data_IF_804583277806
#
_entry.id   IF_804583277806
#
_cell.length_a   1.000
_cell.length_b   1.000
_cell.length_c   1.000
_cell.angle_alpha   90.00
_cell.angle_beta   90.00
_cell.angle_gamma   90.00
#
_symmetry.space_group_name_H-M   'P 1'
#
loop_
_entity.id
_entity.type
_entity.pdbx_description
1 polymer ?
#
# COMPACT_ATOMS: atom_id res chain seq x y z
N UNK A 1 -7.64 -63.06 54.04
CA UNK A 1 -6.31 -63.12 53.91
C UNK A 1 -6.45 -61.55 52.13
N UNK A 2 -5.79 -60.84 51.94
CA UNK A 2 -5.65 -60.08 50.89
C UNK A 2 -4.95 -61.17 49.80
N UNK A 3 -5.60 -61.26 48.69
CA UNK A 3 -4.56 -61.86 47.50
C UNK A 3 -3.53 -60.80 47.07
N UNK A 4 -1.99 -61.74 46.53
CA UNK A 4 -1.22 -61.10 45.66
C UNK A 4 -2.10 -60.27 44.47
N UNK A 5 -2.75 -60.32 44.10
CA UNK A 5 -3.63 -59.50 42.78
C UNK A 5 -3.92 -58.49 43.53
N UNK A 6 -5.31 -58.58 44.98
CA UNK A 6 -5.51 -57.41 45.37
C UNK A 6 -4.36 -56.12 45.75
N UNK A 7 -3.27 -56.72 46.35
CA UNK A 7 -2.26 -55.79 46.60
C UNK A 7 -1.00 -54.92 44.98
N UNK A 8 -1.09 -55.96 44.69
CA UNK A 8 -0.68 -55.39 43.00
C UNK A 8 -2.08 -54.45 42.58
N UNK A 9 -3.43 -54.49 42.72
CA UNK A 9 -3.46 -53.72 42.04
C UNK A 9 -3.76 -52.17 43.16
N UNK A 10 -3.49 -52.32 44.26
CA UNK A 10 -3.52 -51.64 45.22
C UNK A 10 -2.35 -50.44 44.57
N UNK A 11 -1.04 -50.91 44.92
CA UNK A 11 0.16 -50.73 44.12
C UNK A 11 0.08 -49.82 42.68
N UNK A 12 -0.51 -50.64 41.66
CA UNK A 12 -0.71 -50.42 40.37
C UNK A 12 -1.84 -48.61 40.57
N UNK A 13 -2.67 -48.58 41.15
CA UNK A 13 -3.51 -47.63 41.85
C UNK A 13 -2.58 -46.11 42.14
N UNK A 14 -1.91 -46.44 43.19
CA UNK A 14 -0.98 -45.80 43.62
C UNK A 14 0.32 -45.20 42.66
N UNK A 15 0.87 -46.10 41.60
CA UNK A 15 1.55 -45.78 40.58
C UNK A 15 0.82 -44.86 39.96
N UNK A 16 0.15 -44.98 38.94
CA UNK A 16 -1.06 -44.23 38.29
C UNK A 16 -1.43 -42.62 38.67
N UNK A 17 -1.52 -42.80 40.69
CA UNK A 17 -1.78 -41.45 41.00
C UNK A 17 -0.55 -40.85 40.99
N UNK A 18 0.93 -41.19 41.48
CA UNK A 18 1.89 -40.25 41.16
C UNK A 18 2.29 -40.11 39.97
N UNK A 19 2.12 -41.04 38.48
CA UNK A 19 2.36 -40.44 37.54
C UNK A 19 1.43 -39.28 36.92
N UNK A 20 0.06 -39.18 37.22
CA UNK A 20 -1.32 -38.49 36.90
C UNK A 20 -0.47 -36.96 37.68
N UNK A 21 0.09 -36.76 38.78
CA UNK A 21 0.52 -35.84 39.51
C UNK A 21 1.54 -35.13 39.04
N UNK A 22 2.15 -35.83 38.86
CA UNK A 22 4.12 -35.57 37.95
C UNK A 22 3.72 -34.97 36.77
N UNK A 23 2.88 -35.82 35.51
CA UNK A 23 2.24 -35.27 34.35
C UNK A 23 1.53 -34.45 34.42
N UNK A 24 0.76 -34.28 35.01
CA UNK A 24 -0.43 -32.75 35.57
C UNK A 24 0.55 -31.42 36.01
N UNK A 25 1.52 -31.27 36.76
CA UNK A 25 2.35 -30.33 37.18
C UNK A 25 3.24 -30.31 35.45
N UNK A 26 3.65 -31.26 34.96
CA UNK A 26 4.57 -30.90 33.52
C UNK A 26 3.61 -30.03 32.99
N UNK A 27 2.34 -30.62 32.57
CA UNK A 27 1.37 -30.10 31.62
C UNK A 27 0.93 -28.62 32.09
N UNK A 28 0.75 -28.84 33.26
CA UNK A 28 0.82 -26.96 33.99
C UNK A 28 2.33 -26.09 33.69
N UNK A 29 3.03 -26.38 34.06
CA UNK A 29 3.68 -26.00 33.17
C UNK A 29 3.97 -25.11 32.05
N UNK A 30 4.19 -25.94 30.82
CA UNK A 30 4.32 -25.77 29.70
C UNK A 30 3.04 -25.00 29.50
N UNK A 31 1.73 -25.44 29.41
CA UNK A 31 0.67 -24.60 29.43
C UNK A 31 0.89 -23.02 30.17
N UNK A 32 1.33 -23.26 31.30
CA UNK A 32 2.04 -21.48 31.81
C UNK A 32 2.89 -20.77 31.10
N UNK A 33 3.83 -21.29 30.67
CA UNK A 33 5.01 -21.14 29.66
C UNK A 33 4.12 -20.85 28.10
N UNK A 34 3.77 -21.64 27.71
CA UNK A 34 2.35 -21.49 26.41
C UNK A 34 1.81 -20.17 26.34
N UNK A 35 0.99 -19.72 27.95
CA UNK A 35 0.27 -18.79 27.91
C UNK A 35 1.02 -17.43 27.81
N UNK A 36 2.31 -17.40 28.53
CA UNK A 36 3.13 -16.57 28.48
C UNK A 36 3.76 -15.84 27.23
N UNK A 37 3.67 -16.85 27.06
CA UNK A 37 4.86 -16.63 25.04
C UNK A 37 3.17 -16.45 24.26
N UNK A 38 1.89 -16.61 24.22
CA UNK A 38 1.16 -16.09 23.65
C UNK A 38 0.44 -14.54 24.11
N UNK A 39 0.40 -14.42 25.19
CA UNK A 39 0.24 -12.87 25.84
C UNK A 39 1.74 -12.01 25.16
N UNK A 40 2.95 -12.58 25.12
CA UNK A 40 3.70 -11.53 24.82
C UNK A 40 3.85 -11.37 23.35
N UNK A 41 3.58 -12.35 22.64
CA UNK A 41 2.90 -12.27 21.37
C UNK A 41 1.72 -11.16 20.36
N UNK A 42 0.71 -11.26 21.49
CA UNK A 42 -0.47 -10.59 21.17
C UNK A 42 0.27 -9.24 21.72
N UNK A 43 0.89 -8.80 22.51
CA UNK A 43 1.19 -7.89 23.27
C UNK A 43 1.82 -6.91 21.93
N UNK A 44 3.09 -7.79 21.19
CA UNK A 44 4.01 -7.12 20.48
C UNK A 44 3.34 -7.04 18.94
N UNK A 45 2.25 -8.09 18.59
CA UNK A 45 1.80 -8.05 17.23
C UNK A 45 1.07 -7.70 17.07
N UNK A 46 -0.30 -7.82 18.14
CA UNK A 46 -1.77 -7.35 17.59
C UNK A 46 -2.46 -8.52 17.17
N UNK A 47 -2.06 -9.54 17.51
CA UNK A 47 -2.32 -10.62 16.09
C UNK A 47 -3.78 -10.57 15.60
N UNK A 48 -4.23 -10.73 13.91
CA UNK A 48 -4.99 -10.49 13.35
C UNK A 48 -6.63 -11.58 14.34
N UNK A 49 -7.37 -11.69 13.82
CA UNK A 49 -8.97 -12.00 14.07
C UNK A 49 -8.63 -12.99 13.68
N UNK A 50 -7.93 -13.82 12.82
CA UNK A 50 -7.29 -15.16 11.56
C UNK A 50 -6.97 -15.90 12.39
N UNK A 51 -5.90 -15.24 13.65
CA UNK A 51 -4.43 -15.76 13.98
C UNK A 51 -5.10 -16.25 15.64
N UNK A 52 -5.80 -15.42 15.65
CA UNK A 52 -6.61 -15.79 17.71
C UNK A 52 -7.42 -16.68 17.49
N UNK A 53 -8.36 -16.66 16.13
CA UNK A 53 -9.32 -17.83 15.90
C UNK A 53 -9.06 -18.89 16.18
N UNK A 54 -8.10 -19.37 15.30
CA UNK A 54 -7.32 -20.20 14.83
C UNK A 54 -6.55 -20.82 15.76
N UNK A 55 -5.90 -20.52 16.60
CA UNK A 55 -5.06 -20.49 17.96
C UNK A 55 -6.35 -21.35 19.14
N UNK A 56 -7.25 -20.94 19.29
CA UNK A 56 -8.05 -21.15 19.71
C UNK A 56 -8.64 -22.64 19.13
N UNK A 57 -8.97 -22.72 17.93
CA UNK A 57 -9.73 -23.76 17.54
C UNK A 57 -8.83 -25.27 17.73
N UNK A 58 -7.44 -24.97 17.56
CA UNK A 58 -6.54 -25.78 17.35
C UNK A 58 -6.00 -25.79 18.53
N UNK A 59 -5.88 -25.32 19.80
CA UNK A 59 -6.25 -25.83 21.41
C UNK A 59 -7.22 -26.45 21.57
N UNK A 60 -8.43 -26.11 21.74
CA UNK A 60 -9.77 -26.50 21.61
C UNK A 60 -9.10 -28.50 20.86
N UNK A 61 -8.93 -28.66 19.70
CA UNK A 61 -8.83 -29.83 18.86
C UNK A 61 -7.84 -30.26 19.60
N UNK A 62 -6.81 -30.31 20.22
CA UNK A 62 -5.85 -30.51 20.92
C UNK A 62 -6.26 -31.51 22.24
N UNK A 63 -7.15 -30.35 22.88
CA UNK A 63 -7.62 -31.00 24.04
C UNK A 63 -8.89 -31.88 23.99
N UNK A 64 -9.66 -32.14 22.98
CA UNK A 64 -10.82 -33.24 22.18
C UNK A 64 -9.50 -34.17 22.34
N UNK A 65 -8.37 -34.26 21.10
CA UNK A 65 -8.01 -35.39 21.13
C UNK A 65 -6.92 -35.87 22.08
N UNK A 66 -6.81 -35.36 23.17
CA UNK A 66 -5.80 -35.24 24.76
C UNK A 66 -7.15 -36.18 25.33
N UNK A 67 -8.23 -35.72 25.73
CA UNK A 67 -9.41 -36.47 25.56
C UNK A 67 -9.49 -37.73 25.14
N UNK A 68 -9.57 -38.02 24.14
CA UNK A 68 -9.89 -39.25 23.53
C UNK A 68 -8.60 -40.38 24.04
N UNK A 69 -7.39 -39.99 24.08
CA UNK A 69 -5.97 -40.70 24.14
C UNK A 69 -6.15 -40.64 25.64
N UNK A 70 -6.54 -39.44 26.64
CA UNK A 70 -6.72 -40.17 28.02
C UNK A 70 -7.72 -41.31 28.17
N UNK A 71 -9.11 -41.73 27.57
CA UNK A 71 -10.25 -42.23 27.72
C UNK A 71 -9.45 -43.94 26.90
N UNK A 72 -8.71 -43.80 25.70
CA UNK A 72 -8.20 -44.89 25.16
C UNK A 72 -7.36 -45.74 26.31
N UNK A 73 -6.48 -44.64 26.52
CA UNK A 73 -5.65 -45.49 27.86
C UNK A 73 -6.13 -46.12 28.69
N UNK A 74 -6.92 -45.23 29.78
CA UNK A 74 -7.81 -45.74 31.03
C UNK A 74 -8.54 -47.28 30.30
N UNK A 75 -9.24 -47.32 29.00
CA UNK A 75 -9.57 -48.56 28.49
C UNK A 75 -8.56 -49.64 28.12
N UNK A 76 -7.79 -49.38 28.31
CA UNK A 76 -6.32 -50.22 28.43
C UNK A 76 -5.74 -51.19 29.35
N UNK A 77 -5.71 -49.34 30.53
CA UNK A 77 -5.74 -50.50 31.58
C UNK A 77 -6.62 -50.75 32.58
N UNK A 78 -7.62 -50.65 32.46
CA UNK A 78 -8.66 -51.35 32.92
C UNK A 78 -8.13 -53.10 32.42
N UNK A 79 -8.36 -53.05 31.12
CA UNK A 79 -8.21 -54.61 30.16
C UNK A 79 -6.65 -55.14 30.56
N UNK A 80 -5.79 -54.45 31.20
CA UNK A 80 -4.61 -55.19 31.69
C UNK A 80 -3.50 -54.90 30.39
N UNK A 81 -3.63 -54.27 29.15
CA UNK A 81 -3.24 -54.18 27.99
C UNK A 81 -2.10 -53.20 27.62
N UNK A 82 -2.36 -52.29 28.89
CA UNK A 82 -1.28 -51.28 28.68
C UNK A 82 -0.02 -51.75 29.31
N UNK A 83 1.10 -52.00 28.72
CA UNK A 83 2.49 -51.93 29.35
C UNK A 83 2.90 -51.96 30.35
N UNK A 84 3.10 -50.12 30.87
CA UNK A 84 3.32 -49.82 31.59
C UNK A 84 2.63 -49.88 33.31
N UNK A 85 1.34 -50.08 32.74
CA UNK A 85 0.71 -50.90 34.26
C UNK A 85 0.08 -52.18 34.37
N UNK A 86 0.67 -52.71 33.46
CA UNK A 86 0.14 -54.17 33.35
C UNK A 86 0.48 -55.12 34.94
N UNK A 87 -0.19 -55.58 35.53
CA UNK A 87 -0.05 -56.07 36.67
C UNK A 87 1.16 -56.86 37.01
N UNK A 88 1.76 -57.82 35.81
CA UNK A 88 3.01 -58.35 35.70
C UNK A 88 4.57 -57.67 35.69
N UNK A 89 4.11 -56.76 35.25
CA UNK A 89 5.37 -55.29 35.20
C UNK A 89 5.02 -54.51 36.72
N UNK A 90 4.08 -54.94 36.75
CA UNK A 90 4.03 -53.73 38.24
C UNK A 90 4.41 -54.96 39.28
N UNK A 91 3.73 -56.09 39.32
CA UNK A 91 4.78 -56.93 40.11
C UNK A 91 6.46 -57.39 39.76
N UNK A 92 7.00 -57.28 38.65
CA UNK A 92 8.51 -57.00 37.96
C UNK A 92 8.99 -55.98 39.41
N UNK A 93 8.62 -54.80 39.27
CA UNK A 93 8.97 -53.17 39.44
C UNK A 93 8.65 -53.39 41.01
N UNK A 94 8.12 -53.87 41.68
CA UNK A 94 7.95 -53.95 43.00
C UNK A 94 8.62 -55.25 43.76
N UNK A 95 8.83 -56.58 42.73
CA UNK A 95 9.84 -57.16 42.99
C UNK A 95 11.30 -57.12 43.09
N UNK A 96 11.70 -55.74 42.32
CA UNK A 96 12.88 -55.38 42.31
C UNK A 96 13.54 -54.66 43.76
N UNK A 97 12.19 -54.11 44.16
CA UNK A 97 12.86 -52.91 44.99
C UNK A 97 12.41 -53.70 46.75
N UNK A 98 11.50 -55.05 47.30
CA UNK A 98 11.04 -55.52 47.81
C UNK A 98 11.52 -57.06 48.72
N UNK A 99 12.12 -57.40 46.97
CA UNK A 99 13.13 -58.93 47.37
C UNK A 99 13.88 -59.01 47.13
N UNK A 100 15.35 -59.55 47.65
CA UNK A 100 16.54 -59.64 46.88
C UNK A 100 16.49 -60.19 45.68
N UNK A 101 15.33 -61.09 45.22
CA UNK A 101 15.53 -61.79 43.42
C UNK A 101 13.89 -60.90 43.26
N UNK A 102 14.74 -60.27 41.97
CA UNK A 102 13.44 -59.30 41.21
C UNK A 102 12.15 -60.31 41.26
N UNK A 103 12.58 -61.21 40.55
CA UNK A 103 11.30 -62.13 40.11
C UNK A 103 10.66 -63.15 41.15
N UNK A 104 10.96 -62.58 42.10
CA UNK A 104 10.08 -63.74 43.61
C UNK A 104 8.95 -63.17 43.26
N UNK A 105 8.37 -62.05 43.25
CA UNK A 105 6.76 -61.37 43.17
C UNK A 105 5.92 -61.64 41.89
N UNK A 106 6.65 -61.46 40.86
CA UNK A 106 5.96 -61.90 39.57
C UNK A 106 5.56 -63.53 39.75
N UNK A 107 6.62 -64.59 40.13
CA UNK A 107 6.74 -66.00 40.33
C UNK A 107 5.52 -66.04 41.32
N UNK A 108 5.23 -65.48 42.30
CA UNK A 108 4.32 -65.49 43.61
C UNK A 108 2.93 -65.33 42.79
N UNK A 109 3.07 -64.07 41.65
CA UNK A 109 1.55 -63.74 41.38
C UNK A 109 1.31 -64.87 40.33
N UNK A 110 1.97 -65.08 39.61
CA UNK A 110 2.14 -66.41 38.64
C UNK A 110 1.40 -67.50 38.91
N UNK A 111 1.73 -68.28 40.41
CA UNK A 111 1.08 -69.31 40.85
C UNK A 111 0.13 -69.05 41.45
N UNK A 112 -0.51 -68.11 42.00
CA UNK A 112 -1.59 -67.10 42.69
C UNK A 112 -2.58 -67.80 41.19
N UNK A 113 -2.40 -66.99 40.04
CA UNK A 113 -3.05 -66.78 38.88
C UNK A 113 -3.42 -68.25 38.08
N UNK A 114 -2.25 -68.89 38.23
CA UNK A 114 -2.09 -70.42 37.16
C UNK A 114 -2.76 -70.96 38.45
N UNK A 115 -4.04 -72.06 38.40
CA UNK A 115 -4.15 -72.96 39.49
C UNK A 115 -3.57 -74.38 38.46
N UNK A 116 -2.41 -74.60 37.75
CA UNK A 116 -1.76 -75.66 37.35
C UNK A 116 -0.78 -76.12 38.14
N UNK A 117 -1.19 -77.10 38.63
CA UNK A 117 -0.67 -78.19 39.56
C UNK A 117 0.40 -78.51 39.11
N UNK A 118 2.06 -78.29 39.71
CA UNK A 118 2.84 -78.96 38.80
C UNK A 118 3.83 -79.18 40.33
N UNK A 119 3.66 -78.29 41.75
CA UNK A 119 4.35 -78.49 42.69
C UNK A 119 3.69 -79.12 44.28
N UNK A 120 4.23 -79.34 44.94
CA UNK A 120 3.41 -79.46 45.86
C UNK A 120 2.70 -78.45 47.18
N UNK A 121 1.08 -78.44 47.04
CA UNK A 121 0.14 -77.82 47.34
C UNK A 121 0.94 -76.64 48.19
N UNK A 122 1.46 -77.33 49.83
CA UNK A 122 1.73 -76.95 50.60
C UNK A 122 3.27 -75.78 50.89
N UNK A 123 3.93 -76.06 49.69
CA UNK A 123 4.73 -75.38 49.71
C UNK A 123 4.39 -74.14 48.80
N UNK A 124 3.61 -74.39 48.22
CA UNK A 124 2.59 -72.79 47.04
C UNK A 124 2.22 -72.17 47.76
N UNK A 125 1.21 -72.64 49.16
CA UNK A 125 0.64 -71.78 50.08
C UNK A 125 1.85 -70.98 50.62
N UNK A 126 2.74 -71.52 51.41
CA UNK A 126 3.68 -71.31 52.28
C UNK A 126 4.20 -70.37 51.75
N UNK A 127 4.63 -70.07 50.27
CA UNK A 127 5.68 -69.40 49.16
C UNK A 127 4.64 -67.91 49.11
N UNK A 128 3.22 -68.37 48.65
CA UNK A 128 2.38 -67.36 48.86
C UNK A 128 2.08 -66.63 50.15
N UNK A 129 2.08 -66.98 51.33
CA UNK A 129 1.70 -66.66 52.46
C UNK A 129 2.99 -65.57 53.15
N UNK A 130 4.27 -65.83 52.78
CA UNK A 130 5.46 -65.24 52.95
C UNK A 130 5.34 -63.78 52.50
N UNK A 131 5.41 -64.60 50.84
CA UNK A 131 5.31 -62.86 50.32
C UNK A 131 4.22 -61.79 50.68
N UNK A 132 2.96 -62.50 50.28
CA UNK A 132 1.90 -61.65 50.88
C UNK A 132 2.32 -60.74 52.18
N UNK A 133 2.45 -61.75 53.58
CA UNK A 133 3.06 -60.92 54.39
C UNK A 133 4.41 -60.09 54.33
N UNK A 134 5.01 -60.33 53.87
CA UNK A 134 6.27 -59.22 53.67
C UNK A 134 5.91 -57.98 52.43
N UNK A 135 4.88 -58.46 51.65
CA UNK A 135 4.11 -57.20 50.70
C UNK A 135 3.62 -56.29 51.53
N UNK A 136 2.31 -56.60 52.62
CA UNK A 136 1.85 -55.85 53.50
C UNK A 136 2.56 -55.42 54.00
N UNK A 137 3.77 -55.36 54.47
CA UNK A 137 4.81 -54.42 55.23
C UNK A 137 5.55 -53.58 54.30
N UNK A 138 5.33 -53.35 52.93
CA UNK A 138 6.02 -52.35 52.61
C UNK A 138 5.24 -51.00 52.84
N UNK A 139 5.89 -50.23 52.53
CA UNK A 139 5.30 -48.77 52.35
C UNK A 139 5.72 -48.23 50.85
N UNK A 140 4.38 -47.10 50.71
CA UNK A 140 4.46 -47.39 49.40
C UNK A 140 4.93 -46.02 48.74
N UNK A 141 5.33 -45.41 49.87
CA UNK A 141 6.36 -44.03 49.85
C UNK A 141 7.86 -44.47 49.01
N UNK A 142 8.36 -46.04 49.55
CA UNK A 142 9.24 -46.00 48.90
C UNK A 142 9.84 -46.44 47.55
N UNK A 143 8.25 -46.90 46.99
CA UNK A 143 8.20 -47.41 46.06
C UNK A 143 7.97 -46.30 44.78
N UNK A 144 7.32 -45.76 45.05
CA UNK A 144 7.22 -44.17 44.39
C UNK A 144 7.51 -42.75 45.62
N UNK A 145 8.99 -42.65 44.92
CA UNK A 145 9.50 -41.29 45.34
C UNK A 145 9.02 -39.98 45.07
N UNK A 146 8.45 -39.49 46.30
CA UNK A 146 7.67 -38.06 46.13
C UNK A 146 8.38 -36.83 45.99
N UNK A 147 9.78 -37.04 45.97
CA UNK A 147 10.37 -35.91 45.84
C UNK A 147 10.68 -35.47 44.09
N UNK A 148 10.43 -36.43 43.73
CA UNK A 148 10.03 -35.89 41.62
C UNK A 148 8.74 -35.05 41.71
N UNK A 149 7.88 -35.15 42.46
CA UNK A 149 6.42 -34.27 42.57
C UNK A 149 6.57 -33.22 43.24
N UNK A 150 7.45 -32.88 44.21
CA UNK A 150 8.17 -31.89 44.83
C UNK A 150 9.03 -31.27 44.25
N UNK A 151 9.80 -31.71 43.22
CA UNK A 151 10.55 -31.12 41.91
C UNK A 151 9.82 -30.00 41.09
N UNK A 152 8.71 -30.81 40.55
CA UNK A 152 7.99 -30.17 39.34
C UNK A 152 7.07 -29.31 40.47
N UNK A 153 6.69 -29.31 41.78
CA UNK A 153 6.13 -28.26 42.14
C UNK A 153 6.89 -27.09 42.72
N UNK A 154 7.75 -26.87 42.48
CA UNK A 154 9.55 -25.84 42.88
C UNK A 154 9.06 -25.51 41.10
N UNK A 155 9.44 -26.07 40.40
CA UNK A 155 9.61 -25.93 38.75
C UNK A 155 8.28 -24.93 38.38
N UNK A 156 7.19 -25.49 38.51
CA UNK A 156 5.84 -24.98 38.47
C UNK A 156 5.64 -23.45 39.79
N UNK A 157 6.03 -23.37 40.86
CA UNK A 157 6.41 -22.21 41.40
C UNK A 157 7.32 -21.39 40.99
N UNK A 158 8.64 -21.30 40.55
CA UNK A 158 9.49 -20.71 39.90
C UNK A 158 8.66 -19.91 38.81
N UNK A 159 7.80 -20.73 37.77
CA UNK A 159 7.67 -20.47 36.52
C UNK A 159 6.26 -19.80 36.42
N UNK A 160 5.33 -19.67 37.67
CA UNK A 160 4.14 -18.84 38.32
C UNK A 160 4.66 -17.42 38.68
N UNK A 161 6.00 -17.36 39.60
CA UNK A 161 6.80 -16.20 40.09
C UNK A 161 7.39 -15.42 38.56
N UNK A 162 7.49 -15.86 37.79
CA UNK A 162 8.16 -15.62 36.44
C UNK A 162 7.08 -15.04 36.11
N UNK A 163 5.89 -15.55 35.49
CA UNK A 163 4.82 -15.27 34.92
C UNK A 163 3.79 -13.63 35.27
N UNK A 164 4.09 -14.35 36.48
CA UNK A 164 3.38 -13.28 37.42
C UNK A 164 4.26 -11.90 37.47
N UNK A 165 5.44 -11.87 37.66
CA UNK A 165 6.51 -10.44 37.84
C UNK A 165 6.46 -9.97 36.06
N UNK A 166 6.06 -11.15 34.81
CA UNK A 166 6.56 -9.95 33.56
C UNK A 166 5.15 -9.44 33.32
N UNK A 167 4.07 -9.85 33.63
CA UNK A 167 2.58 -9.55 33.90
C UNK A 167 2.46 -8.20 34.69
N UNK A 168 2.93 -7.95 35.82
CA UNK A 168 2.91 -7.21 36.89
C UNK A 168 3.76 -5.50 36.12
N UNK A 169 5.09 -6.24 35.74
CA UNK A 169 5.73 -5.15 34.79
C UNK A 169 5.37 -4.26 33.96
N UNK A 170 4.31 -5.09 32.87
CA UNK A 170 3.79 -5.12 31.77
C UNK A 170 2.11 -5.29 31.92
N UNK A 171 1.43 -4.53 33.07
CA UNK A 171 -0.05 -4.67 33.42
C UNK A 171 -0.54 -3.95 32.30
N UNK A 172 -0.61 -2.77 32.26
CA UNK A 172 -1.38 -2.09 30.84
C UNK A 172 -1.20 -2.50 29.42
N UNK A 173 -0.53 -3.14 29.53
CA UNK A 173 0.27 -4.31 28.11
C UNK A 173 -0.50 -5.14 28.04
N UNK A 174 -0.31 -6.23 29.15
CA UNK A 174 -0.91 -7.43 29.54
C UNK A 174 -2.16 -7.62 29.74
N UNK A 175 -2.90 -6.68 30.43
CA UNK A 175 -4.68 -6.46 30.79
C UNK A 175 -4.86 -6.29 28.82
N UNK A 176 -4.50 -5.31 28.65
CA UNK A 176 -5.14 -5.20 27.14
C UNK A 176 -4.97 -6.49 26.17
N UNK A 177 -3.68 -7.58 25.99
CA UNK A 177 -3.41 -8.19 25.35
C UNK A 177 -4.31 -9.22 25.53
N UNK A 178 -4.65 -9.81 27.20
CA UNK A 178 -5.47 -10.66 27.33
C UNK A 178 -6.97 -10.41 27.17
N UNK A 179 -7.36 -9.02 26.95
CA UNK A 179 -9.14 -8.61 26.53
C UNK A 179 -8.91 -9.02 25.14
N UNK A 180 -7.64 -8.74 23.99
CA UNK A 180 -7.81 -9.04 23.25
C UNK A 180 -7.85 -11.08 22.46
N UNK A 181 -7.28 -11.88 23.13
CA UNK A 181 -7.48 -12.99 23.29
C UNK A 181 -8.69 -13.42 23.87
N UNK A 182 -9.70 -12.67 24.82
CA UNK A 182 -10.97 -13.12 25.21
C UNK A 182 -12.10 -12.62 23.89
N UNK A 183 -11.43 -11.86 22.82
CA UNK A 183 -12.61 -11.47 21.97
C UNK A 183 -11.88 -11.73 20.80
N UNK A 184 -11.57 -13.14 20.37
CA UNK A 184 -10.86 -13.62 19.25
C UNK A 184 -11.78 -12.87 17.73
N UNK A 185 -12.83 -12.65 17.84
CA UNK A 185 -13.05 -12.23 16.66
C UNK A 185 -13.61 -10.76 16.66
N UNK A 186 -13.18 -10.23 17.26
CA UNK A 186 -13.05 -8.28 16.94
C UNK A 186 -11.73 -8.25 16.69
N UNK A 187 -12.01 -7.32 15.82
CA UNK A 187 -10.29 -6.60 15.56
C UNK A 187 -10.04 -5.75 16.07
N UNK A 188 -8.51 -5.39 16.55
CA UNK A 188 -8.10 -4.37 17.21
C UNK A 188 -7.00 -3.41 16.04
N UNK A 189 -7.67 -2.61 15.95
CA UNK A 189 -6.36 -1.69 15.71
C UNK A 189 -5.19 -1.38 16.45
N UNK A 190 -3.81 -1.79 16.05
CA UNK A 190 -2.66 -1.21 16.58
C UNK A 190 -2.43 0.34 16.72
N UNK A 191 -1.76 1.04 18.35
CA UNK A 191 -1.90 2.57 18.34
C UNK A 191 -0.53 2.70 17.24
N UNK A 192 -1.18 3.70 16.70
CA UNK A 192 -0.04 4.16 15.45
C UNK A 192 0.92 5.41 16.13
N UNK A 193 1.87 5.43 15.66
CA UNK A 193 2.72 6.52 16.76
C UNK A 193 2.33 7.97 16.49
N UNK A 194 2.12 8.17 15.14
CA UNK A 194 0.97 9.13 14.49
C UNK A 194 0.34 8.83 13.48
N UNK A 195 0.13 10.55 13.16
CA UNK A 195 -1.25 10.53 12.36
C UNK A 195 -0.48 12.09 11.30
N UNK A 196 -1.01 11.05 9.94
CA UNK A 196 -0.50 12.05 8.71
C UNK A 196 -2.04 12.86 8.69
N UNK A 197 -1.77 14.28 8.36
CA UNK A 197 -2.93 15.11 7.68
C UNK A 197 -2.62 16.04 6.83
N UNK A 198 -3.73 16.27 5.66
CA UNK A 198 -3.20 16.67 4.65
C UNK A 198 -3.84 18.04 4.57
N UNK A 199 -2.85 19.22 4.95
CA UNK A 199 -2.79 20.35 5.17
C UNK A 199 -3.85 21.35 3.68
N UNK A 200 -3.34 21.01 2.64
CA UNK A 200 -3.70 21.46 1.24
C UNK A 200 -5.34 21.31 1.11
N UNK A 201 -5.49 19.57 1.77
CA UNK A 201 -6.94 18.78 1.20
C UNK A 201 -7.33 18.85 -0.23
N UNK A 202 -8.05 19.23 -1.07
CA UNK A 202 -8.66 19.04 -2.27
C UNK A 202 -7.91 20.31 -2.79
N UNK A 203 -7.58 20.42 -4.32
CA UNK A 203 -6.95 21.37 -5.34
C UNK A 203 -7.59 21.63 -6.21
N UNK A 204 -8.25 22.66 -6.63
CA UNK A 204 -8.11 23.20 -8.27
C UNK A 204 -7.30 23.72 -8.63
N UNK A 205 -6.47 23.05 -10.04
CA UNK A 205 -5.69 23.90 -10.75
C UNK A 205 -5.51 23.81 -11.72
N UNK A 206 -5.13 24.69 -13.03
CA UNK A 206 -5.36 24.48 -14.02
C UNK A 206 -4.00 23.51 -14.83
N UNK A 207 -4.45 23.24 -16.23
CA UNK A 207 -3.59 22.08 -16.52
C UNK A 207 -2.51 23.17 -17.09
N UNK A 208 -1.03 22.22 -16.41
CA UNK A 208 -0.19 22.78 -16.37
C UNK A 208 0.70 23.20 -15.35
N UNK A 209 -0.19 23.70 -14.79
CA UNK A 209 0.50 24.63 -13.13
C UNK A 209 1.16 23.59 -12.20
N UNK A 210 2.09 24.29 -11.62
CA UNK A 210 2.83 23.04 -10.49
C UNK A 210 1.90 23.80 -9.00
N UNK A 211 1.83 22.41 -8.54
CA UNK A 211 0.90 22.23 -7.34
C UNK A 211 2.07 21.85 -6.00
N UNK A 212 1.88 22.54 -5.41
CA UNK A 212 2.53 21.94 -3.95
C UNK A 212 1.46 21.42 -3.16
N UNK A 213 1.69 19.98 -2.44
CA UNK A 213 1.00 19.39 -1.87
C UNK A 213 1.80 19.40 0.01
N UNK A 214 1.09 19.85 0.50
CA UNK A 214 1.44 19.56 2.51
C UNK A 214 0.98 18.57 3.28
N UNK A 215 1.55 17.82 4.03
CA UNK A 215 0.61 17.24 4.93
C UNK A 215 1.80 17.73 6.21
N UNK A 216 0.76 17.38 7.30
CA UNK A 216 1.26 17.43 8.62
C UNK A 216 1.48 16.14 9.95
N UNK A 217 2.48 15.81 10.03
CA UNK A 217 2.33 14.67 11.50
C UNK A 217 2.18 14.93 12.69
N UNK A 218 1.04 14.76 13.42
CA UNK A 218 0.72 14.61 14.75
C UNK A 218 1.31 13.56 15.31
N UNK A 219 2.06 13.75 16.64
CA UNK A 219 3.05 12.53 17.19
C UNK A 219 4.30 13.01 17.10
N UNK A 220 5.25 11.51 16.69
CA UNK A 220 6.15 11.43 16.00
C UNK A 220 6.33 11.49 15.13
N UNK A 221 7.31 12.51 14.70
CA UNK A 221 7.15 12.69 13.32
C UNK A 221 8.45 12.19 12.37
N UNK A 222 7.42 11.43 11.40
CA UNK A 222 8.94 10.64 10.82
C UNK A 222 9.95 11.40 10.11
N UNK A 223 11.17 11.14 9.81
CA UNK A 223 11.84 12.04 8.92
C UNK A 223 11.78 12.03 7.51
N UNK A 224 10.85 10.85 6.73
CA UNK A 224 10.30 11.15 5.69
C UNK A 224 9.10 10.62 5.42
N UNK A 225 8.51 11.04 4.39
CA UNK A 225 6.89 9.92 3.70
C UNK A 225 7.03 9.81 2.55
N UNK A 226 6.30 9.13 2.19
CA UNK A 226 5.97 8.89 0.89
C UNK A 226 4.48 9.55 0.43
N UNK A 227 4.32 10.43 -1.14
CA UNK A 227 3.36 10.92 -1.40
C UNK A 227 3.10 10.09 -2.51
N UNK A 228 1.86 9.34 -2.78
CA UNK A 228 1.51 8.88 -3.97
C UNK A 228 0.54 9.80 -4.90
N UNK A 229 0.21 9.57 -5.66
CA UNK A 229 0.03 10.36 -6.80
C UNK A 229 -1.06 9.49 -8.11
N UNK A 230 -2.04 9.62 -7.29
CA UNK A 230 -2.71 8.22 -8.52
C UNK A 230 -4.00 9.09 -9.41
N UNK A 231 -4.10 8.53 -10.69
CA UNK A 231 -4.99 9.39 -11.50
C UNK A 231 -6.22 8.62 -11.35
N UNK A 232 -7.06 9.32 -11.54
CA UNK A 232 -8.63 9.35 -11.14
C UNK A 232 -9.55 7.91 -11.90
N UNK A 233 -9.05 8.04 -13.42
CA UNK A 233 -9.47 7.62 -14.49
C UNK A 233 -8.65 6.63 -14.67
N UNK A 234 -7.86 5.94 -13.39
CA UNK A 234 -6.66 4.69 -13.45
C UNK A 234 -6.90 3.61 -14.54
N UNK A 235 -5.98 3.61 -15.72
CA UNK A 235 -6.07 2.54 -16.53
C UNK A 235 -4.77 0.93 -16.63
N UNK A 236 -4.94 0.00 -15.52
CA UNK A 236 -4.01 -0.79 -15.63
C UNK A 236 -3.17 -1.03 -16.38
N UNK A 237 -1.82 -0.58 -16.88
CA UNK A 237 -1.15 -0.91 -17.92
C UNK A 237 -0.76 0.16 -18.80
N UNK A 238 -1.54 1.48 -18.87
CA UNK A 238 -1.55 2.13 -19.74
C UNK A 238 -1.23 3.55 -18.76
N UNK A 239 -1.54 3.86 -17.72
CA UNK A 239 -1.27 4.86 -16.25
C UNK A 239 -0.59 4.24 -15.08
N UNK A 240 0.53 4.54 -14.77
CA UNK A 240 1.65 4.69 -13.97
C UNK A 240 1.16 5.37 -12.51
N UNK A 241 1.21 4.63 -11.06
CA UNK A 241 1.35 5.21 -9.98
C UNK A 241 2.62 6.33 -9.90
N UNK A 242 2.53 7.52 -9.45
CA UNK A 242 3.71 8.12 -9.04
C UNK A 242 3.98 8.27 -7.37
N UNK A 243 4.66 7.63 -6.90
CA UNK A 243 5.58 7.55 -5.83
C UNK A 243 6.48 8.99 -5.09
N UNK A 244 6.51 9.72 -4.67
CA UNK A 244 7.48 10.79 -4.33
C UNK A 244 7.43 10.75 -3.11
N UNK A 245 9.27 10.84 -2.58
CA UNK A 245 9.79 10.42 -1.05
C UNK A 245 9.23 12.57 -1.05
N UNK A 246 8.44 12.82 0.33
CA UNK A 246 8.86 14.21 0.85
C UNK A 246 9.95 13.84 2.34
N UNK A 247 10.55 14.86 2.47
CA UNK A 247 11.41 14.64 3.83
C UNK A 247 10.75 16.16 4.57
N UNK A 248 10.77 15.95 5.93
CA UNK A 248 10.69 16.67 6.93
C UNK A 248 11.52 18.13 6.85
N UNK A 249 10.33 19.27 6.29
CA UNK A 249 10.80 20.70 6.55
C UNK A 249 11.64 21.28 8.02
N UNK A 250 12.45 22.00 7.84
CA UNK A 250 13.03 22.61 9.17
C UNK A 250 11.81 23.24 9.81
N UNK A 251 10.96 23.66 10.14
CA UNK A 251 9.69 23.55 10.81
C UNK A 251 9.35 22.15 11.62
N UNK A 252 9.69 21.42 11.22
CA UNK A 252 9.88 20.11 11.48
C UNK A 252 8.18 19.06 12.20
N UNK A 253 7.27 20.15 11.15
CA UNK A 253 5.92 19.78 11.23
C UNK A 253 5.29 19.08 10.21
N UNK A 254 5.85 19.82 8.75
CA UNK A 254 5.74 20.19 7.71
C UNK A 254 6.29 18.86 6.47
N UNK A 255 5.96 18.39 5.77
CA UNK A 255 6.50 17.59 4.65
C UNK A 255 5.49 17.98 3.65
N UNK A 256 6.32 18.74 2.55
CA UNK A 256 6.26 19.59 1.79
C UNK A 256 6.88 19.28 -0.26
N UNK A 257 6.05 18.95 -0.85
CA UNK A 257 6.10 18.35 -2.26
C UNK A 257 5.56 19.28 -3.39
N UNK A 258 6.84 19.30 -4.46
CA UNK A 258 6.02 20.21 -5.71
C UNK A 258 5.59 19.24 -6.22
N UNK A 259 4.69 19.08 -7.08
CA UNK A 259 4.18 18.03 -8.32
C UNK A 259 3.85 19.29 -9.53
N UNK A 260 4.73 19.21 -10.17
CA UNK A 260 5.32 20.06 -11.68
C UNK A 260 4.41 19.53 -12.69
N UNK A 261 4.39 20.30 -13.14
CA UNK A 261 2.78 20.16 -14.77
C UNK A 261 2.05 19.17 -14.81
N UNK A 262 0.79 19.85 -13.76
CA UNK A 262 -0.42 18.63 -13.52
C UNK A 262 -1.35 18.91 -14.82
N UNK A 263 -1.29 17.77 -15.38
CA UNK A 263 -2.02 18.45 -16.98
C UNK A 263 -3.52 17.28 -16.57
N UNK A 264 -3.93 16.18 -15.58
CA UNK A 264 -5.24 15.42 -15.44
C UNK A 264 -5.19 15.05 -13.80
N UNK A 265 -6.57 14.73 -13.34
CA UNK A 265 -7.36 14.33 -12.37
C UNK A 265 -6.34 13.67 -11.27
N UNK A 266 -6.02 13.99 -10.31
CA UNK A 266 -5.15 13.01 -9.93
C UNK A 266 -5.86 12.65 -8.27
N UNK A 267 -5.84 11.37 -7.48
CA UNK A 267 -6.02 11.49 -6.07
C UNK A 267 -4.62 11.01 -5.10
N UNK A 268 -4.69 11.94 -4.22
CA UNK A 268 -3.08 11.43 -3.40
C UNK A 268 -3.16 11.28 -2.10
N UNK A 269 -2.54 11.10 -1.69
CA UNK A 269 -2.49 10.43 -0.28
C UNK A 269 -0.81 10.33 -0.11
N UNK A 270 -0.53 11.18 1.60
CA UNK A 270 0.57 10.72 2.51
C UNK A 270 0.61 9.45 2.98
N UNK A 271 1.92 8.33 2.85
CA UNK A 271 1.79 7.09 3.62
C UNK A 271 3.05 6.85 3.89
N UNK A 272 3.27 5.98 4.89
CA UNK A 272 4.39 5.11 5.42
C UNK A 272 4.43 3.85 6.01
N UNK A 273 4.89 3.12 4.83
CA UNK A 273 5.01 1.50 5.46
C UNK A 273 6.06 1.28 6.53
N UNK A 274 5.34 0.30 7.37
CA UNK A 274 6.37 -0.07 8.58
C UNK A 274 7.61 -0.93 7.73
N UNK A 275 9.01 -0.49 8.26
CA UNK A 275 10.23 -1.07 7.89
C UNK A 275 10.91 -2.40 8.44
N UNK A 276 10.10 -2.56 10.29
CA UNK A 276 10.45 -3.06 10.80
C UNK A 276 9.70 -4.24 11.02
N UNK A 277 10.12 -5.54 11.04
CA UNK A 277 9.11 -6.90 11.47
C UNK A 277 8.56 -6.77 12.59
N UNK A 278 8.74 -5.68 13.82
CA UNK A 278 8.05 -5.93 14.95
C UNK A 278 6.75 -4.76 15.29
N UNK A 279 7.02 -3.87 13.90
CA UNK A 279 6.06 -2.76 13.99
C UNK A 279 4.76 -3.53 13.90
N UNK A 280 3.77 -3.02 14.48
CA UNK A 280 2.43 -3.69 15.08
C UNK A 280 1.59 -3.29 13.78
N UNK A 281 1.80 -2.17 13.18
CA UNK A 281 0.59 -1.42 11.73
C UNK A 281 1.91 -1.83 10.71
N UNK A 282 1.49 -2.41 9.49
CA UNK A 282 1.51 -2.06 7.86
C UNK A 282 2.11 -0.83 7.21
N UNK A 283 0.72 -0.17 7.93
CA UNK A 283 1.28 1.02 6.80
C UNK A 283 0.27 2.49 7.43
N UNK A 284 0.93 3.32 8.03
CA UNK A 284 0.40 4.93 8.79
C UNK A 284 -0.06 5.45 7.04
N UNK A 285 -1.21 5.82 7.18
CA UNK A 285 -1.71 6.80 5.93
C UNK A 285 -2.55 7.58 6.04
N UNK A 286 -2.66 8.85 5.52
CA UNK A 286 -3.38 9.95 5.38
C UNK A 286 -4.91 9.80 4.79
N UNK A 287 -5.73 10.39 4.95
CA UNK A 287 -6.77 10.47 4.09
C UNK A 287 -6.74 10.90 2.85
N UNK A 288 -7.22 10.09 1.67
CA UNK A 288 -6.94 10.56 0.44
C UNK A 288 -7.67 11.62 0.04
N UNK A 289 -6.78 12.90 -1.06
CA UNK A 289 -7.64 13.92 -1.54
C UNK A 289 -7.64 14.22 -2.76
N UNK A 290 -8.27 15.01 -3.49
CA UNK A 290 -8.08 14.91 -4.92
C UNK A 290 -6.87 16.64 -5.65
N UNK A 291 -6.64 15.96 -6.22
CA UNK A 291 -6.22 17.16 -7.35
C UNK A 291 -7.28 17.16 -8.89
N UNK A 292 -7.60 18.68 -9.18
CA UNK A 292 -8.91 18.37 -9.82
C UNK A 292 -8.22 19.47 -10.98
N UNK A 293 -7.79 18.92 -11.99
CA UNK A 293 -7.14 19.91 -12.91
C UNK A 293 -8.08 20.20 -14.31
N UNK A 294 -8.24 21.72 -14.59
CA UNK A 294 -9.25 22.02 -15.82
C UNK A 294 -8.12 22.69 -16.76
N UNK A 295 -8.89 22.41 -17.76
CA UNK A 295 -7.63 23.61 -18.68
C UNK A 295 -8.12 25.15 -18.82
N UNK A 296 -6.36 25.35 -19.50
CA UNK A 296 -6.49 26.58 -20.22
C UNK A 296 -7.88 26.57 -21.51
N UNK A 297 -7.85 28.05 -21.99
CA UNK A 297 -8.31 28.40 -23.28
C UNK A 297 -7.01 28.32 -24.18
N UNK A 298 -7.36 27.31 -25.31
CA UNK A 298 -6.83 26.69 -26.43
C UNK A 298 -7.07 27.64 -27.30
N UNK A 299 -6.09 27.58 -28.20
CA UNK A 299 -6.60 27.30 -29.83
C UNK A 299 -6.65 25.88 -30.34
N UNK A 300 -7.81 25.55 -31.07
CA UNK A 300 -7.78 24.29 -31.55
C UNK A 300 -7.35 24.56 -32.91
N UNK A 301 -8.39 25.10 -33.67
CA UNK A 301 -8.47 25.52 -34.49
C UNK A 301 -7.51 26.91 -35.46
N UNK A 302 -6.74 27.04 -36.20
CA UNK A 302 -6.48 28.38 -36.39
C UNK A 302 -6.48 28.70 -38.20
N UNK A 303 -6.71 29.93 -38.48
CA UNK A 303 -6.48 29.97 -39.92
C UNK A 303 -6.42 31.18 -40.30
N UNK A 304 -5.86 31.56 -41.15
CA UNK A 304 -5.44 33.23 -41.62
C UNK A 304 -5.62 33.60 -43.31
N UNK A 305 -6.59 34.40 -43.53
CA UNK A 305 -6.85 34.14 -45.11
C UNK A 305 -6.41 35.90 -45.44
N UNK A 306 -5.54 35.71 -45.96
CA UNK A 306 -4.08 37.02 -46.82
C UNK A 306 -5.43 37.35 -47.81
N UNK A 307 -6.00 38.06 -47.95
CA UNK A 307 -6.36 39.01 -49.31
C UNK A 307 -5.24 40.15 -50.12
N UNK A 308 -4.75 39.77 -51.06
CA UNK A 308 -4.13 40.85 -51.78
C UNK A 308 -5.03 42.54 -52.38
N UNK A 309 -4.03 43.41 -52.00
CA UNK A 309 -5.09 44.50 -52.60
C UNK A 309 -5.80 43.97 -54.04
N UNK A 310 -7.06 44.48 -54.33
CA UNK A 310 -7.10 44.35 -55.80
C UNK A 310 -6.36 44.74 -56.78
N UNK A 311 -5.67 45.57 -57.04
CA UNK A 311 -4.91 46.11 -58.33
C UNK A 311 -4.05 44.80 -58.54
N UNK A 312 -3.22 43.42 -58.11
CA UNK A 312 -3.08 42.79 -57.72
C UNK A 312 -3.36 41.98 -58.90
N UNK A 313 -4.16 41.59 -59.11
CA UNK A 313 -5.40 40.73 -59.76
C UNK A 313 -5.36 39.37 -58.63
N UNK A 314 -4.43 39.30 -57.87
CA UNK A 314 -4.29 37.84 -57.14
C UNK A 314 -5.64 37.32 -56.12
N UNK A 315 -5.61 36.00 -56.42
CA UNK A 315 -6.36 35.48 -55.18
C UNK A 315 -6.31 35.88 -53.91
N UNK A 316 -6.83 35.65 -52.48
CA UNK A 316 -6.90 35.19 -51.59
C UNK A 316 -6.21 34.14 -51.22
N UNK A 317 -4.72 33.89 -50.04
CA UNK A 317 -4.59 32.95 -49.83
C UNK A 317 -4.86 32.46 -48.66
N UNK A 318 -4.77 31.44 -48.05
CA UNK A 318 -4.89 30.31 -46.63
C UNK A 318 -4.35 29.96 -46.09
N UNK A 319 -3.74 30.32 -45.12
CA UNK A 319 -2.55 29.61 -44.08
C UNK A 319 -3.22 29.21 -42.69
N UNK A 320 -2.56 28.00 -42.27
CA UNK A 320 -3.18 27.48 -41.15
C UNK A 320 -2.09 27.62 -40.31
N UNK A 321 -2.24 27.13 -38.91
CA UNK A 321 -1.43 27.25 -37.61
C UNK A 321 0.14 27.14 -37.51
N UNK A 322 0.55 25.91 -38.59
CA UNK A 322 2.23 25.50 -38.58
C UNK A 322 3.12 26.05 -39.22
N UNK A 323 2.18 27.61 -39.85
CA UNK A 323 3.31 28.16 -40.34
C UNK A 323 3.33 29.45 -38.92
N UNK A 324 4.23 29.94 -38.89
CA UNK A 324 3.90 31.10 -37.99
C UNK A 324 4.89 32.35 -38.53
N UNK A 325 5.22 32.51 -40.07
CA UNK A 325 5.23 33.36 -40.58
C UNK A 325 4.38 33.55 -41.76
N UNK A 326 3.84 34.39 -42.09
CA UNK A 326 3.07 35.01 -42.64
C UNK A 326 3.68 36.23 -43.57
N UNK A 327 3.57 36.03 -44.88
CA UNK A 327 3.99 36.97 -46.17
C UNK A 327 2.99 37.32 -46.81
N UNK A 328 2.38 38.84 -46.57
CA UNK A 328 1.52 39.22 -47.88
C UNK A 328 2.47 40.53 -48.20
N UNK A 329 1.67 40.81 -49.63
CA UNK A 329 1.77 41.59 -50.36
C UNK A 329 1.49 43.55 -49.74
N UNK A 330 2.31 44.39 -49.41
CA UNK A 330 2.01 45.94 -49.30
C UNK A 330 0.41 45.83 -49.36
N UNK A 331 -0.34 46.26 -48.13
CA UNK A 331 -1.62 46.99 -48.52
C UNK A 331 -2.77 45.51 -48.76
N UNK A 332 -1.83 44.26 -48.32
CA UNK A 332 -3.14 43.26 -47.93
C UNK A 332 -3.66 43.32 -46.53
N UNK A 333 -5.08 42.70 -46.94
CA UNK A 333 -5.85 42.51 -45.68
C UNK A 333 -5.58 40.99 -45.14
N UNK A 334 -5.54 40.76 -43.97
CA UNK A 334 -5.38 39.76 -43.05
C UNK A 334 -6.41 39.58 -42.27
N UNK A 335 -7.14 38.37 -42.51
CA UNK A 335 -8.13 37.56 -41.81
C UNK A 335 -7.69 36.66 -40.94
N UNK A 336 -8.15 36.84 -39.41
CA UNK A 336 -7.54 36.05 -38.72
C UNK A 336 -8.67 35.26 -37.87
N UNK A 337 -8.69 34.06 -37.88
CA UNK A 337 -10.18 33.04 -37.44
C UNK A 337 -9.52 32.09 -36.71
N UNK A 338 -9.93 31.96 -35.26
CA UNK A 338 -9.91 31.02 -34.66
C UNK A 338 -10.82 30.07 -33.71
N UNK A 339 -10.64 28.84 -33.71
CA UNK A 339 -11.36 28.24 -32.49
C UNK A 339 -11.11 27.92 -31.29
N UNK A 340 -11.54 27.88 -30.00
CA UNK A 340 -10.95 27.58 -29.15
C UNK A 340 -11.60 26.17 -28.31
N UNK A 341 -10.58 25.69 -27.63
CA UNK A 341 -11.20 24.37 -26.79
C UNK A 341 -12.18 24.60 -25.70
N UNK A 342 -12.47 26.00 -25.15
CA UNK A 342 -13.27 26.52 -24.30
C UNK A 342 -14.06 28.21 -24.73
N UNK A 343 -15.13 27.92 -24.12
CA UNK A 343 -15.67 29.10 -24.77
C UNK A 343 -15.06 30.73 -24.02
N UNK A 344 -14.83 31.55 -25.00
CA UNK A 344 -14.50 32.63 -24.35
C UNK A 344 -15.28 33.79 -24.42
N UNK A 345 -14.69 34.73 -23.02
CA UNK A 345 -15.35 36.01 -22.77
C UNK A 345 -14.41 37.05 -23.20
N UNK A 346 -13.03 36.68 -24.13
CA UNK A 346 -12.37 38.04 -23.95
C UNK A 346 -11.39 37.27 -25.05
N UNK A 347 -10.80 38.20 -26.29
CA UNK A 347 -10.31 37.93 -26.97
C UNK A 347 -9.36 38.77 -27.97
N UNK A 348 -8.01 38.99 -27.54
CA UNK A 348 -7.27 40.21 -27.72
C UNK A 348 -6.22 39.71 -29.08
N UNK A 349 -6.19 40.69 -29.88
CA UNK A 349 -4.72 40.37 -30.43
C UNK A 349 -3.82 41.60 -30.29
N UNK A 350 -2.70 41.05 -29.73
CA UNK A 350 -1.58 42.04 -29.44
C UNK A 350 -0.68 42.41 -30.74
N UNK A 351 -0.75 43.24 -31.34
CA UNK A 351 0.06 43.56 -32.73
C UNK A 351 0.99 45.17 -32.34
N UNK A 352 2.11 44.33 -32.39
CA UNK A 352 3.60 45.15 -31.87
C UNK A 352 3.24 45.34 -30.82
N UNK A 353 2.57 45.08 -29.40
CA UNK A 353 2.32 45.73 -28.30
C UNK A 353 0.75 46.24 -27.95
N UNK A 354 0.13 46.72 -28.99
CA UNK A 354 -1.08 46.79 -28.74
C UNK A 354 -2.16 45.96 -28.94
N UNK A 355 -3.15 46.41 -27.64
CA UNK A 355 -3.94 45.43 -27.78
C UNK A 355 -5.71 45.75 -28.45
N UNK A 356 -5.82 44.59 -29.44
CA UNK A 356 -7.13 45.04 -30.49
C UNK A 356 -8.24 43.80 -30.24
N UNK A 357 -8.85 44.19 -29.76
CA UNK A 357 -10.23 43.29 -29.59
C UNK A 357 -10.75 42.69 -30.71
N UNK A 358 -10.85 41.41 -30.45
CA UNK A 358 -11.17 40.39 -31.53
C UNK A 358 -12.77 40.32 -31.73
N UNK A 359 -13.96 40.39 -32.24
CA UNK A 359 -15.16 39.88 -32.36
C UNK A 359 -15.13 38.22 -32.04
N UNK A 360 -15.87 38.11 -31.37
CA UNK A 360 -16.12 36.82 -30.35
C UNK A 360 -17.54 36.52 -30.74
N UNK A 361 -17.72 34.85 -31.10
CA UNK A 361 -19.09 34.32 -30.87
C UNK A 361 -18.62 32.89 -30.22
N UNK A 362 -19.37 32.40 -28.81
CA UNK A 362 -18.99 31.55 -28.36
C UNK A 362 -17.55 31.40 -28.19
N UNK A 363 -17.09 29.94 -28.59
CA UNK A 363 -16.06 29.24 -29.04
C UNK A 363 -14.66 30.24 -30.10
N UNK A 364 -15.79 30.93 -31.00
CA UNK A 364 -14.89 31.50 -32.57
C UNK A 364 -14.35 32.88 -32.06
N UNK A 365 -13.41 33.25 -32.47
CA UNK A 365 -12.79 34.50 -32.34
C UNK A 365 -12.00 35.07 -33.83
N UNK A 366 -12.51 36.18 -34.14
CA UNK A 366 -12.46 37.12 -35.35
C UNK A 366 -11.58 38.40 -35.44
N UNK A 367 -10.62 38.79 -36.33
CA UNK A 367 -10.14 40.11 -36.31
C UNK A 367 -9.57 39.86 -37.71
N UNK A 368 -9.79 41.85 -38.22
CA UNK A 368 -8.79 41.81 -39.59
C UNK A 368 -8.51 43.00 -39.31
N UNK A 369 -7.52 43.08 -40.20
CA UNK A 369 -6.38 44.52 -40.14
C UNK A 369 -5.59 44.61 -40.96
N UNK A 370 -4.87 45.62 -41.98
CA UNK A 370 -4.28 46.02 -43.38
C UNK A 370 -2.70 46.38 -42.69
N UNK A 371 -2.10 45.34 -43.50
CA UNK A 371 -0.83 45.54 -43.51
C UNK A 371 0.11 46.67 -44.24
N UNK A 372 1.06 47.18 -43.39
CA UNK A 372 1.60 48.20 -44.29
C UNK A 372 3.28 48.72 -44.04
N UNK A 373 3.48 47.62 -42.64
CA UNK A 373 5.04 47.59 -42.55
C UNK A 373 5.07 45.74 -42.12
N UNK A 374 6.11 45.56 -42.26
CA UNK A 374 6.36 44.11 -40.98
C UNK A 374 6.00 43.98 -39.64
N UNK A 375 5.17 43.38 -39.19
CA UNK A 375 4.49 43.11 -37.98
C UNK A 375 4.80 41.89 -37.16
N UNK A 376 4.42 41.76 -36.09
CA UNK A 376 4.07 40.74 -35.14
C UNK A 376 3.18 41.09 -34.45
N UNK A 377 2.42 39.71 -34.01
CA UNK A 377 1.29 39.48 -33.33
C UNK A 377 1.09 38.43 -32.58
N UNK A 378 0.71 38.24 -31.15
CA UNK A 378 0.44 37.10 -30.62
C UNK A 378 -1.15 37.51 -30.19
N UNK A 379 -2.16 35.84 -29.55
CA UNK A 379 -3.38 35.71 -29.87
C UNK A 379 -3.73 35.79 -27.74
N UNK A 380 -4.09 36.61 -27.40
CA UNK A 380 -4.68 36.10 -25.95
C UNK A 380 -5.92 35.89 -25.93
N UNK A 381 -6.74 34.76 -25.23
CA UNK A 381 -7.80 34.16 -24.92
C UNK A 381 -7.93 34.26 -23.56
N UNK A 382 -9.33 34.81 -23.05
CA UNK A 382 -9.93 34.44 -22.18
C UNK A 382 -10.93 33.69 -21.92
N UNK A 383 -11.07 32.78 -21.04
CA UNK A 383 -12.63 32.13 -21.06
C UNK A 383 -13.68 33.01 -19.96
N UNK A 384 -14.77 32.00 -19.77
CA UNK A 384 -16.11 32.47 -18.50
C UNK A 384 -14.98 32.84 -17.08
N UNK A 385 -13.95 32.05 -16.95
CA UNK A 385 -14.02 32.16 -15.74
C UNK A 385 -12.67 32.94 -15.19
N UNK A 386 -12.75 33.94 -16.65
CA UNK A 386 -11.21 34.90 -16.41
C UNK A 386 -9.33 34.10 -16.54
N UNK A 387 -9.80 32.53 -17.03
CA UNK A 387 -8.37 32.40 -17.21
C UNK A 387 -7.66 32.52 -18.51
N UNK A 388 -6.51 32.72 -18.83
CA UNK A 388 -5.75 33.34 -19.87
C UNK A 388 -5.18 32.07 -20.20
N UNK A 389 -4.80 32.19 -21.97
CA UNK A 389 -4.31 30.96 -22.46
C UNK A 389 -2.44 31.00 -21.48
N UNK A 390 -1.66 30.07 -21.90
CA UNK A 390 -0.64 30.27 -21.23
C UNK A 390 0.41 30.30 -22.53
N UNK A 391 1.56 30.99 -22.73
CA UNK A 391 2.78 30.99 -23.92
C UNK A 391 1.98 31.16 -24.87
N UNK A 392 1.50 32.58 -25.29
CA UNK A 392 1.04 32.94 -26.71
C UNK A 392 2.06 32.96 -27.53
N UNK A 393 1.40 32.15 -29.06
CA UNK A 393 2.43 31.85 -29.98
C UNK A 393 2.50 33.29 -30.53
N UNK A 394 3.65 33.63 -30.83
CA UNK A 394 4.14 34.96 -31.77
C UNK A 394 4.20 34.82 -33.25
N UNK A 395 2.71 35.37 -34.03
CA UNK A 395 3.30 35.26 -35.30
C UNK A 395 3.95 36.42 -35.97
N UNK A 396 4.63 36.18 -36.98
CA UNK A 396 5.42 37.10 -37.50
C UNK A 396 4.74 37.21 -39.06
N UNK A 397 4.65 38.54 -39.57
CA UNK A 397 4.30 39.07 -40.50
C UNK A 397 5.11 40.27 -41.40
N UNK A 398 5.46 39.46 -42.67
CA UNK A 398 6.29 39.83 -43.62
C UNK A 398 5.90 40.54 -44.74
N UNK A 399 5.86 41.06 -44.97
CA UNK A 399 5.61 42.48 -46.35
C UNK A 399 6.35 41.68 -47.40
N UNK A 400 5.91 41.62 -49.00
CA UNK A 400 6.87 41.52 -50.02
C UNK A 400 6.74 42.78 -50.34
N UNK A 401 7.84 43.64 -50.88
CA UNK A 401 7.72 45.16 -51.21
C UNK A 401 7.24 44.82 -52.80
N UNK A 402 6.23 46.39 -53.17
CA UNK A 402 5.89 45.88 -54.54
C UNK A 402 6.74 46.60 -55.47
N UNK A 403 7.17 46.39 -56.66
CA UNK A 403 8.41 47.56 -57.34
C UNK A 403 7.55 48.67 -58.22
N UNK A 404 7.85 49.77 -58.44
CA UNK A 404 7.36 50.69 -58.70
C UNK A 404 7.69 50.55 -59.86
N UNK A 405 6.68 51.05 -61.23
CA UNK A 405 6.93 50.65 -62.74
C UNK A 405 8.10 51.47 -62.98
N UNK A 406 9.19 50.58 -63.86
CA UNK A 406 9.71 51.61 -64.60
C UNK A 406 9.76 52.68 -66.40
N UNK A 407 9.71 53.40 -66.70
CA UNK A 407 9.41 54.02 -67.33
C UNK A 407 10.95 54.60 -67.95
N UNK A 408 11.01 54.13 -69.40
CA UNK A 408 12.39 54.11 -70.03
C UNK A 408 11.67 54.67 -71.54
N UNK A 409 12.33 56.23 -71.72
CA UNK A 409 11.82 56.78 -72.86
C UNK A 409 13.16 56.33 -74.12
N UNK A 410 12.69 55.57 -75.22
CA UNK A 410 13.38 55.05 -76.10
C UNK A 410 13.53 56.32 -77.23
N UNK A 411 12.45 57.08 -77.65
CA UNK A 411 12.66 58.51 -78.22
C UNK A 411 11.72 59.75 -78.07
N UNK A 412 12.22 61.04 -77.99
CA UNK A 412 13.04 61.11 -78.79
C UNK A 412 14.33 61.02 -77.94
N UNK A 413 15.48 61.66 -78.32
CA UNK A 413 16.68 61.24 -77.97
C UNK A 413 16.62 62.94 -76.87
N UNK A 414 17.48 62.64 -75.80
CA UNK A 414 17.52 63.81 -74.52
C UNK A 414 16.82 65.35 -75.63
N UNK A 415 17.80 65.98 -76.97
CA UNK A 415 18.09 66.95 -77.47
C UNK A 415 17.22 66.51 -79.09
N UNK A 416 16.45 67.60 -79.33
CA UNK A 416 15.88 66.96 -81.02
C UNK A 416 15.73 68.06 -81.22
N UNK A 417 15.63 68.35 -82.44
CA UNK A 417 15.61 69.60 -83.35
C UNK A 417 14.11 69.31 -83.82
N UNK A 418 13.16 70.23 -83.49
CA UNK A 418 11.99 70.19 -83.80
C UNK A 418 11.56 70.50 -85.24
N UNK A 419 10.88 69.10 -86.12
CA UNK A 419 10.39 69.52 -87.40
C UNK A 419 9.25 70.46 -87.91
N UNK A 420 8.93 70.80 -89.44
CA UNK A 420 7.90 72.25 -89.57
C UNK A 420 6.74 71.25 -89.02
N UNK A 421 6.36 70.02 -88.68
CA UNK A 421 5.11 69.77 -88.06
C UNK A 421 4.84 69.90 -86.88
N UNK A 422 5.87 70.34 -85.97
CA UNK A 422 6.19 70.61 -84.90
C UNK A 422 5.48 69.43 -83.46
N UNK A 423 5.35 68.26 -83.84
CA UNK A 423 5.25 67.09 -83.61
C UNK A 423 6.04 66.37 -82.81
N UNK A 424 6.38 65.72 -81.28
CA UNK A 424 7.31 64.83 -81.68
C UNK A 424 6.95 63.36 -80.70
N UNK A 425 6.98 62.65 -81.60
CA UNK A 425 6.83 61.04 -81.53
C UNK A 425 7.54 60.56 -80.03
N UNK A 426 6.75 60.28 -78.88
CA UNK A 426 7.38 59.35 -77.81
C UNK A 426 7.05 58.45 -78.01
N UNK A 427 8.21 57.40 -77.78
CA UNK A 427 8.28 56.01 -77.69
C UNK A 427 8.97 55.50 -76.59
N UNK A 428 8.17 55.03 -75.79
CA UNK A 428 8.34 54.63 -74.37
C UNK A 428 8.15 52.85 -74.34
N UNK A 429 8.68 52.85 -73.30
CA UNK A 429 8.87 51.08 -72.94
C UNK A 429 8.48 51.34 -71.27
N UNK A 430 7.08 51.14 -70.59
CA UNK A 430 6.63 51.00 -69.30
C UNK A 430 6.94 49.40 -68.51
N UNK A 431 7.43 48.99 -67.56
CA UNK A 431 7.46 47.84 -67.41
C UNK A 431 7.35 47.99 -65.89
N UNK A 432 6.14 47.16 -65.74
CA UNK A 432 5.27 46.87 -64.27
C UNK A 432 5.16 45.38 -63.69
N UNK A 433 5.23 44.55 -62.67
CA UNK A 433 4.72 43.54 -62.03
C UNK A 433 4.04 42.72 -62.05
N UNK A 434 3.15 43.96 -61.53
CA UNK A 434 0.94 43.77 -62.06
C UNK A 434 0.70 44.10 -63.30
N UNK A 435 1.01 44.98 -63.83
CA UNK A 435 0.72 45.44 -65.24
C UNK A 435 -0.02 46.58 -65.03
N UNK A 436 -0.85 46.84 -65.80
CA UNK A 436 -1.52 48.81 -65.85
C UNK A 436 -2.66 47.87 -66.02
N UNK A 437 -4.16 48.66 -65.43
CA UNK A 437 -5.28 49.11 -65.33
C UNK A 437 -5.73 50.09 -66.16
N UNK A 438 -4.99 51.03 -66.36
CA UNK A 438 -5.54 52.25 -67.79
C UNK A 438 -4.16 53.06 -67.96
N UNK A 439 -3.82 53.28 -69.38
CA UNK A 439 -2.84 53.67 -69.90
C UNK A 439 -2.89 55.20 -70.60
#
# INVERSE_FOLDING_TARGET
MNTIAEYLIYIRLAAIKVDIKITGWRLYTTALFLFLIGLMLENVFYLSTFIRFTTFITIAGILVLFGIWITIIFIQIKNDRYTPYRLSVIAKKTGQYAFPKKDTLINAFEIEQNKKTYSSQELEKVFIEQTTKKLSSINLSDLFPTYRIETWKKITLVSLSVTFLAIAFTWHHSVSSLYRWAHPKTEFLPPKPFKLIGKTRHLNVLGGDNVTVVFEAKGTSPDSVYIEFKPIAFQVGNDSIIVKTSYLSDDRKHYRLEFKDVFQNYRYRAFLPSTEFWQPWEEISSKYYSISVTDRPSIEDFLVTITPPSYTGLSAQTQKANQAEIQAIYGSTIDVQLQSNQQLTKAELVLDGEKKKMSIRNKMAHYSFTINMDREFSIHLTDKRGVTNRNPIPFHVQIISDISPEMTILRPPPIIELGDEQKIPVLMTIEDDFGFSNL
#
